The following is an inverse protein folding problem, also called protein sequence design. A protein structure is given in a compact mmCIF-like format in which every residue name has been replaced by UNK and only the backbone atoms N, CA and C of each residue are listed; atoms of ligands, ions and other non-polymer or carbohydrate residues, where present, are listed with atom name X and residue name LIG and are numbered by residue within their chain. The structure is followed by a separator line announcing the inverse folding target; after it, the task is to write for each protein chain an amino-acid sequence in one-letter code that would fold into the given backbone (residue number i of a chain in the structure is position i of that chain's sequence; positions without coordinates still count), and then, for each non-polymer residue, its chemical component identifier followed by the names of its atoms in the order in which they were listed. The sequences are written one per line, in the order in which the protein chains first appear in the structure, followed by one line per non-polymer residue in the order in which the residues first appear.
data_IF_330967524049
#
_entry.id   IF_330967524049
#
_cell.length_a   1.000
_cell.length_b   1.000
_cell.length_c   1.000
_cell.angle_alpha   90.00
_cell.angle_beta   90.00
_cell.angle_gamma   90.00
#
_symmetry.space_group_name_H-M   'P 1'
#
loop_
_entity.id
_entity.type
_entity.pdbx_description
1 polymer ?
#
# COMPACT_ATOMS: atom_id res chain seq x y z
N UNK A 1 -4.14 -11.15 -31.16
CA UNK A 1 -2.93 -10.52 -31.05
C UNK A 1 -2.17 -11.20 -30.06
N UNK A 2 -0.72 -11.45 -30.43
CA UNK A 2 0.36 -11.92 -29.33
C UNK A 2 1.14 -10.95 -28.91
N UNK A 3 1.12 -10.33 -27.46
CA UNK A 3 2.20 -9.45 -27.26
C UNK A 3 3.29 -10.11 -27.54
N UNK A 4 4.31 -10.18 -27.98
CA UNK A 4 5.88 -10.49 -28.16
C UNK A 4 6.74 -9.52 -27.85
N UNK A 5 7.97 -9.64 -26.83
CA UNK A 5 9.18 -8.66 -26.91
C UNK A 5 9.81 -8.28 -28.50
N UNK A 6 9.76 -7.39 -28.69
CA UNK A 6 10.68 -6.62 -29.69
C UNK A 6 11.95 -7.72 -29.92
N UNK A 7 12.67 -8.13 -30.75
CA UNK A 7 13.94 -9.02 -31.38
C UNK A 7 15.29 -7.86 -30.90
N UNK A 8 15.23 -6.69 -30.80
CA UNK A 8 16.04 -5.48 -30.59
C UNK A 8 16.17 -5.36 -29.35
N UNK A 9 15.41 -5.78 -28.01
CA UNK A 9 15.11 -5.29 -27.02
C UNK A 9 16.55 -5.60 -26.50
N UNK A 10 17.67 -5.11 -25.71
CA UNK A 10 18.36 -6.05 -25.08
C UNK A 10 17.92 -6.44 -23.84
N UNK A 11 18.79 -7.61 -23.16
CA UNK A 11 17.91 -8.52 -21.53
C UNK A 11 18.68 -7.02 -21.22
N UNK A 12 17.19 -6.46 -19.94
CA UNK A 12 17.52 -5.84 -18.65
C UNK A 12 18.45 -5.89 -18.19
N UNK A 13 19.14 -4.48 -17.39
CA UNK A 13 20.14 -4.78 -16.26
C UNK A 13 19.68 -5.11 -15.81
N UNK A 14 20.70 -6.40 -15.57
CA UNK A 14 20.43 -7.43 -14.15
C UNK A 14 20.69 -6.83 -12.67
N UNK A 15 21.44 -5.54 -13.30
CA UNK A 15 21.95 -4.85 -11.99
C UNK A 15 20.82 -3.54 -11.49
N UNK A 16 20.10 -3.82 -10.37
CA UNK A 16 19.75 -2.14 -10.09
C UNK A 16 20.60 -1.56 -9.38
N UNK A 17 20.51 -0.14 -10.25
CA UNK A 17 22.02 0.36 -10.00
C UNK A 17 22.03 1.25 -8.34
N UNK A 18 20.87 1.02 -8.06
CA UNK A 18 20.36 1.95 -6.85
C UNK A 18 19.31 1.70 -6.23
N UNK A 19 19.19 0.62 -4.72
CA UNK A 19 18.26 0.49 -3.99
C UNK A 19 18.57 1.63 -2.84
N UNK A 20 17.01 2.31 -2.30
CA UNK A 20 17.13 3.47 -1.58
C UNK A 20 17.06 2.64 -0.27
N UNK A 21 18.29 3.09 1.07
CA UNK A 21 18.57 2.26 2.03
C UNK A 21 17.50 2.55 2.77
N UNK A 22 17.06 1.47 4.16
CA UNK A 22 16.02 1.91 5.03
C UNK A 22 15.69 3.14 5.72
N UNK A 23 16.99 4.07 5.80
CA UNK A 23 16.30 4.84 6.49
C UNK A 23 15.91 6.46 5.73
N UNK A 24 16.83 6.37 3.96
CA UNK A 24 15.90 6.82 3.16
C UNK A 24 14.74 6.68 2.63
N UNK A 25 14.49 5.55 2.79
CA UNK A 25 12.94 5.15 2.71
C UNK A 25 11.80 5.28 3.64
N UNK A 26 12.44 5.65 4.75
CA UNK A 26 11.45 6.14 6.04
C UNK A 26 11.77 7.56 6.05
N UNK A 27 12.11 8.36 5.60
CA UNK A 27 11.94 9.30 4.98
C UNK A 27 11.67 9.82 4.57
N UNK A 28 11.67 9.17 3.20
CA UNK A 28 10.98 9.38 1.77
C UNK A 28 9.29 9.32 2.00
N UNK A 29 9.03 8.08 2.67
CA UNK A 29 7.33 8.29 2.96
C UNK A 29 6.98 8.60 4.23
N UNK A 30 7.38 9.59 4.89
CA UNK A 30 7.08 10.70 5.46
C UNK A 30 6.73 12.56 4.71
N UNK A 31 7.04 11.79 3.51
CA UNK A 31 6.97 13.03 2.41
C UNK A 31 5.44 12.83 1.89
N UNK A 32 5.03 13.90 1.60
CA UNK A 32 3.18 13.59 0.74
C UNK A 32 3.45 12.96 -0.34
N UNK A 33 3.98 13.45 -0.78
CA UNK A 33 4.00 12.08 -2.19
C UNK A 33 4.74 10.59 -1.99
N UNK A 34 5.89 9.91 -1.29
CA UNK A 34 5.95 8.74 -0.52
C UNK A 34 4.71 8.37 0.25
N UNK A 35 3.93 8.95 0.80
CA UNK A 35 2.91 8.29 1.28
C UNK A 35 1.83 8.01 0.75
N UNK A 36 1.49 8.52 -0.42
CA UNK A 36 0.39 8.72 -1.64
C UNK A 36 1.07 7.22 -2.90
N UNK A 37 2.26 7.51 -2.86
CA UNK A 37 2.68 6.14 -3.42
C UNK A 37 2.24 5.00 -2.91
N UNK A 38 2.87 4.70 -1.18
CA UNK A 38 2.32 3.07 -0.85
C UNK A 38 0.61 3.28 -0.36
N UNK A 39 0.62 4.23 0.05
CA UNK A 39 -1.29 4.84 0.03
C UNK A 39 -1.71 3.74 -1.50
N UNK A 40 -1.88 3.96 -2.65
CA UNK A 40 -1.99 3.63 -4.21
C UNK A 40 -1.32 2.21 -4.16
N UNK A 41 -0.09 2.28 -3.73
CA UNK A 41 0.64 0.67 -3.67
C UNK A 41 -0.50 -0.36 -2.91
N UNK A 42 -1.08 -0.05 -1.85
CA UNK A 42 -1.81 -0.65 -1.29
C UNK A 42 -3.23 -0.83 -1.52
N UNK A 43 -3.89 0.02 -2.21
CA UNK A 43 -5.02 0.20 -2.87
C UNK A 43 -5.17 -1.14 -3.78
N UNK A 44 -3.97 -1.20 -4.51
CA UNK A 44 -3.79 -1.53 -5.89
C UNK A 44 -3.74 -3.06 -5.57
N UNK A 45 -2.95 -3.37 -4.13
CA UNK A 45 -2.87 -4.79 -3.88
C UNK A 45 -4.26 -5.25 -3.10
N UNK A 46 -4.82 -4.44 -2.57
CA UNK A 46 -6.30 -4.87 -1.62
C UNK A 46 -7.37 -5.54 -3.25
N UNK A 47 -7.21 -4.60 -4.24
CA UNK A 47 -8.14 -4.59 -5.46
C UNK A 47 -8.32 -5.91 -6.04
N UNK A 48 -6.05 -6.26 -6.59
CA UNK A 48 -6.05 -7.53 -7.27
C UNK A 48 -6.23 -8.84 -6.24
N UNK A 49 -5.59 -8.48 -5.11
CA UNK A 49 -5.43 -10.00 -3.79
C UNK A 49 -6.78 -10.05 -3.10
N UNK A 50 -7.45 -9.42 -2.47
CA UNK A 50 -8.55 -9.48 -1.93
C UNK A 50 -9.96 -8.54 -2.18
N UNK A 51 -10.09 -8.74 -3.26
CA UNK A 51 -11.21 -7.89 -3.78
C UNK A 51 -12.72 -7.77 -3.42
N UNK A 52 -13.42 -9.06 -2.47
CA UNK A 52 -14.40 -9.25 -2.00
C UNK A 52 -14.60 -7.99 -0.49
N UNK A 53 -13.24 -8.09 0.06
CA UNK A 53 -12.66 -7.44 1.80
C UNK A 53 -13.06 -5.89 0.76
N UNK A 54 -11.85 -5.86 -0.51
CA UNK A 54 -11.51 -4.11 -0.92
C UNK A 54 -13.21 -3.49 -0.67
N UNK A 55 -14.10 -4.32 -1.80
CA UNK A 55 -15.16 -4.04 -2.22
C UNK A 55 -16.29 -3.43 -0.88
N UNK A 56 -16.19 -4.48 0.21
CA UNK A 56 -16.66 -4.13 1.51
C UNK A 56 -16.33 -2.86 2.35
N UNK A 57 -14.77 -2.69 1.82
CA UNK A 57 -14.59 -1.40 2.86
C UNK A 57 -14.50 -0.41 1.84
N UNK A 58 -14.33 -0.13 0.67
CA UNK A 58 -15.05 0.83 0.02
C UNK A 58 -16.25 1.80 0.06
N UNK A 59 -16.64 1.89 0.88
CA UNK A 59 -17.74 1.99 1.43
C UNK A 59 -18.01 3.23 2.39
N UNK A 60 -18.49 5.02 2.05
CA UNK A 60 -19.01 5.04 0.51
C UNK A 60 -17.84 4.80 -0.26
N UNK A 61 -18.44 4.39 -1.72
CA UNK A 61 -17.36 4.24 -3.22
C UNK A 61 -16.33 5.30 -3.34
N UNK A 62 -15.03 4.86 -3.75
CA UNK A 62 -13.78 5.27 -3.78
C UNK A 62 -13.48 5.68 -2.61
N UNK A 63 -14.27 5.51 -1.32
CA UNK A 63 -13.64 6.03 0.27
C UNK A 63 -12.19 5.47 0.53
N UNK A 64 -11.98 3.93 0.05
CA UNK A 64 -10.94 3.23 0.43
C UNK A 64 -9.52 3.60 0.11
N UNK A 65 -9.15 4.79 -0.96
CA UNK A 65 -7.94 5.24 -0.92
C UNK A 65 -7.85 5.93 0.50
N UNK A 66 -8.68 6.94 0.45
CA UNK A 66 -8.59 7.80 1.82
C UNK A 66 -8.06 7.08 3.28
N UNK A 67 -9.02 6.18 3.31
CA UNK A 67 -9.23 5.68 4.42
C UNK A 67 -7.85 4.70 4.81
N UNK A 68 -7.23 4.35 3.48
CA UNK A 68 -5.64 3.75 3.48
C UNK A 68 -4.50 4.57 4.10
N UNK A 69 -4.89 5.70 3.34
CA UNK A 69 -3.81 7.49 4.01
C UNK A 69 -4.24 7.80 5.20
N UNK A 70 -5.03 7.40 5.61
CA UNK A 70 -5.62 7.61 7.12
C UNK A 70 -4.95 7.29 7.82
N UNK A 71 -5.09 5.85 7.95
CA UNK A 71 -4.51 4.86 8.61
C UNK A 71 -2.91 4.69 8.57
N UNK A 72 -2.82 4.95 7.68
CA UNK A 72 -0.99 5.23 7.12
C UNK A 72 -0.56 6.66 8.13
N UNK A 73 -1.21 7.13 7.80
CA UNK A 73 -0.93 8.69 9.06
C UNK A 73 -0.99 8.47 10.27
N UNK A 74 -2.14 7.98 11.11
CA UNK A 74 -2.17 7.22 12.25
C UNK A 74 -0.77 6.79 12.95
N UNK A 75 -0.07 5.87 12.17
CA UNK A 75 0.76 4.86 12.36
C UNK A 75 2.50 5.91 12.42
N UNK A 76 2.71 6.61 11.38
CA UNK A 76 3.43 7.65 11.60
C UNK A 76 3.24 8.60 12.81
N UNK A 77 2.10 9.41 12.70
CA UNK A 77 1.91 10.31 14.30
C UNK A 77 2.04 9.50 15.30
N UNK A 78 1.97 7.99 15.59
CA UNK A 78 2.33 7.05 16.93
C UNK A 78 3.63 7.30 16.44
N UNK A 79 4.73 6.93 15.64
CA UNK A 79 5.85 6.74 15.20
C UNK A 79 6.16 5.56 14.62
N UNK A 80 5.24 5.00 14.58
CA UNK A 80 5.49 3.51 13.76
C UNK A 80 6.15 3.36 12.41
N UNK A 81 6.71 2.67 12.19
CA UNK A 81 7.54 2.17 10.71
C UNK A 81 6.38 1.87 10.12
N UNK A 82 6.60 2.42 8.80
CA UNK A 82 5.77 2.03 7.62
C UNK A 82 5.77 1.09 6.49
N UNK A 83 6.78 1.32 6.29
CA UNK A 83 8.47 0.83 5.21
C UNK A 83 7.69 -0.75 4.75
N UNK A 84 7.40 -1.59 5.65
CA UNK A 84 6.94 -2.97 5.52
C UNK A 84 5.85 -3.48 6.12
N UNK A 85 4.67 -2.43 5.71
CA UNK A 85 3.37 -2.77 5.69
C UNK A 85 2.47 -3.22 4.75
N UNK A 86 1.87 -4.48 5.19
CA UNK A 86 1.36 -4.80 3.76
C UNK A 86 -0.29 -4.36 3.68
N UNK A 87 -1.04 -5.17 2.70
CA UNK A 87 -2.59 -4.99 2.30
C UNK A 87 -2.96 -5.90 3.93
N UNK A 88 -2.39 -6.84 4.28
CA UNK A 88 -2.44 -7.61 5.30
C UNK A 88 -2.55 -7.27 6.77
N UNK A 89 -1.61 -6.69 6.68
CA UNK A 89 -1.71 -5.21 8.13
C UNK A 89 -2.71 -4.93 8.57
N UNK A 90 -3.46 -4.04 6.85
CA UNK A 90 -4.50 -3.61 6.62
C UNK A 90 -5.95 -4.34 7.11
N UNK A 91 -5.71 -5.00 6.46
CA UNK A 91 -7.34 -5.67 6.83
C UNK A 91 -7.42 -6.25 8.11
N UNK A 92 -6.26 -6.64 8.87
CA UNK A 92 -6.44 -7.22 9.98
C UNK A 92 -6.47 -5.92 10.80
N UNK A 93 -6.24 -4.77 10.40
CA UNK A 93 -6.22 -3.81 11.42
C UNK A 93 -7.93 -3.45 11.72
N UNK A 94 -8.43 -3.43 10.14
CA UNK A 94 -9.65 -3.12 9.96
C UNK A 94 -10.64 -4.57 10.75
N UNK A 95 -10.30 -5.21 10.43
CA UNK A 95 -11.01 -6.40 11.45
C UNK A 95 -11.24 -6.38 13.35
N UNK A 96 -9.93 -5.47 13.70
CA UNK A 96 -9.66 -5.08 15.25
C UNK A 96 -10.41 -4.44 15.16
N UNK A 97 -10.54 -2.88 14.24
CA UNK A 97 -11.46 -1.74 14.97
C UNK A 97 -13.18 -2.31 14.98
N UNK A 98 -13.29 -3.47 13.91
CA UNK A 98 -14.75 -3.58 13.78
C UNK A 98 -15.54 -4.90 15.33
N UNK A 99 -14.14 -5.16 16.00
CA UNK A 99 -14.72 -5.88 16.70
C UNK A 99 -15.01 -5.16 18.19
N UNK A 100 -13.95 -4.35 18.06
CA UNK A 100 -14.00 -3.64 19.46
C UNK A 100 -15.27 -2.48 19.22
N UNK A 101 -15.99 -1.89 17.98
CA UNK A 101 -16.84 -1.68 17.75
C UNK A 101 -18.45 -2.38 18.48
N UNK A 102 -18.09 -3.70 18.14
CA UNK A 102 -18.97 -4.51 18.41
C UNK A 102 -19.07 -5.04 20.42
N UNK A 103 -18.01 -4.82 20.80
CA UNK A 103 -18.13 -4.62 22.02
C UNK A 103 -18.72 -3.31 22.81
N UNK A 104 -18.80 -2.36 22.54
CA UNK A 104 -18.81 -1.22 23.36
C UNK A 104 -20.43 -1.38 22.88
#
# INVERSE_FOLDING_TARGET
MRFCRPDACSEGNSEIPFTLGEHLLAVWLRSPYGLNVLTSSLYCDLWENHGQMAKQLDQPEGSLESQIEHWLRQKLATGQRIEKVSSQDYLLAMEQEKEQERER
#
